data_IF_797741578365
#
_entry.id   IF_797741578365
#
_cell.length_a   1.000
_cell.length_b   1.000
_cell.length_c   1.000
_cell.angle_alpha   90.00
_cell.angle_beta   90.00
_cell.angle_gamma   90.00
#
_symmetry.space_group_name_H-M   'P 1'
#
loop_
_entity.id
_entity.type
_entity.pdbx_description
1 polymer ?
#
# COMPACT_ATOMS: atom_id res chain seq x y z
N UNK A 1 31.92 19.48 18.34
CA UNK A 1 30.00 19.42 18.90
C UNK A 1 29.71 18.41 17.97
N UNK A 2 29.68 17.16 16.95
CA UNK A 2 29.39 17.19 16.13
C UNK A 2 27.55 16.63 16.15
N UNK A 3 26.98 17.94 15.00
CA UNK A 3 25.24 17.10 15.44
C UNK A 3 25.17 15.93 14.58
N UNK A 4 25.02 14.95 14.85
CA UNK A 4 24.11 14.40 14.49
C UNK A 4 22.92 14.12 14.41
N UNK A 5 22.51 14.57 12.94
CA UNK A 5 20.95 14.94 12.66
C UNK A 5 20.27 13.77 13.16
N UNK A 6 19.41 13.49 14.13
CA UNK A 6 18.40 12.75 14.47
C UNK A 6 17.71 12.35 12.98
N UNK A 7 17.95 11.81 12.50
CA UNK A 7 16.96 11.16 11.46
C UNK A 7 15.54 10.80 11.74
N UNK A 8 14.35 11.79 11.85
CA UNK A 8 13.09 11.33 11.80
C UNK A 8 12.73 9.83 10.94
N UNK A 9 12.97 8.95 11.92
CA UNK A 9 12.00 7.69 11.10
C UNK A 9 10.67 7.73 11.34
N UNK A 10 10.16 7.88 10.10
CA UNK A 10 8.44 7.71 10.17
C UNK A 10 8.16 6.39 10.41
N UNK A 11 6.74 6.10 11.40
CA UNK A 11 6.35 4.87 11.80
C UNK A 11 5.79 4.09 10.58
N UNK A 12 6.67 3.11 10.04
CA UNK A 12 6.45 1.80 9.42
C UNK A 12 4.85 1.98 8.78
N UNK A 13 4.47 1.91 8.06
CA UNK A 13 2.69 1.40 7.80
C UNK A 13 3.04 0.14 6.54
N UNK A 14 1.67 -0.91 6.88
CA UNK A 14 1.64 -1.64 6.04
C UNK A 14 -0.24 -1.90 6.21
N UNK A 15 -0.31 -2.11 4.53
CA UNK A 15 -2.11 -2.07 3.69
C UNK A 15 -2.27 -3.49 4.47
N UNK A 16 -3.75 -3.65 4.50
CA UNK A 16 -4.59 -4.72 4.75
C UNK A 16 -5.58 -4.55 3.93
N UNK A 17 -5.28 -5.73 2.56
CA UNK A 17 -6.51 -5.50 1.68
C UNK A 17 -6.99 -6.92 1.66
N UNK A 18 -8.21 -6.72 1.06
CA UNK A 18 -9.26 -7.95 0.74
C UNK A 18 -11.07 -7.81 0.68
N UNK A 19 -11.83 -8.58 0.52
CA UNK A 19 -13.10 -8.47 0.32
C UNK A 19 -13.61 -7.36 1.39
N UNK A 20 -14.70 -6.94 0.93
CA UNK A 20 -15.71 -6.14 1.82
C UNK A 20 -16.51 -6.72 1.98
N UNK A 21 -17.05 -7.81 1.51
CA UNK A 21 -17.37 -8.75 2.37
C UNK A 21 -17.03 -9.85 2.21
N UNK A 22 -16.84 -10.98 3.42
CA UNK A 22 -15.63 -11.68 3.72
C UNK A 22 -16.32 -12.89 4.71
N UNK A 23 -16.12 -14.00 4.58
CA UNK A 23 -16.53 -15.15 4.98
C UNK A 23 -16.18 -14.76 6.73
N UNK A 24 -16.25 -15.62 8.19
CA UNK A 24 -15.90 -15.63 9.26
C UNK A 24 -14.13 -15.86 9.26
N UNK A 25 -13.95 -17.31 8.70
CA UNK A 25 -12.40 -17.39 8.80
C UNK A 25 -11.52 -16.44 7.93
N UNK A 26 -12.00 -16.09 6.87
CA UNK A 26 -11.05 -14.63 6.44
C UNK A 26 -10.99 -13.85 7.17
N UNK A 27 -12.02 -13.15 8.11
CA UNK A 27 -12.44 -12.13 8.83
C UNK A 27 -11.65 -12.52 9.73
N UNK A 28 -11.11 -13.65 10.98
CA UNK A 28 -10.42 -14.40 11.70
C UNK A 28 -8.72 -14.22 10.71
N UNK A 29 -8.22 -14.38 9.99
CA UNK A 29 -7.22 -14.07 9.62
C UNK A 29 -6.80 -12.45 9.57
N UNK A 30 -7.72 -12.24 8.69
CA UNK A 30 -7.53 -10.47 8.80
C UNK A 30 -7.45 -10.11 10.54
N UNK A 31 -8.40 -10.40 11.20
CA UNK A 31 -7.79 -9.85 12.71
C UNK A 31 -6.82 -10.04 13.39
N UNK A 32 -6.30 -11.41 13.29
CA UNK A 32 -4.44 -11.81 13.73
C UNK A 32 -3.72 -10.84 13.28
N UNK A 33 -3.77 -10.43 11.64
CA UNK A 33 -2.88 -10.09 11.02
C UNK A 33 -3.13 -8.58 11.32
N UNK A 34 -4.11 -7.99 11.92
CA UNK A 34 -4.12 -6.54 12.19
C UNK A 34 -3.77 -6.45 13.74
N UNK A 35 -3.66 -7.36 14.60
CA UNK A 35 -3.06 -7.73 15.64
C UNK A 35 -1.07 -7.93 15.36
N UNK A 36 -0.84 -8.29 14.62
CA UNK A 36 0.33 -8.98 14.20
C UNK A 36 0.95 -6.86 13.81
N UNK A 37 0.36 -6.58 13.28
CA UNK A 37 0.86 -5.28 12.63
C UNK A 37 1.05 -4.04 13.69
N UNK A 38 -0.26 -4.20 15.18
CA UNK A 38 0.10 -3.81 15.61
C UNK A 38 1.58 -3.98 16.97
N UNK A 39 1.48 -5.25 17.26
CA UNK A 39 2.38 -5.63 17.51
C UNK A 39 3.86 -5.48 16.99
N UNK A 40 4.37 -4.97 15.60
CA UNK A 40 5.49 -4.65 15.09
C UNK A 40 5.48 -3.01 15.24
N UNK A 41 4.39 -2.49 15.70
CA UNK A 41 4.67 -0.95 16.12
C UNK A 41 3.76 -0.01 14.89
N UNK A 42 3.69 -0.80 13.55
CA UNK A 42 3.03 -0.21 12.37
C UNK A 42 1.46 0.11 12.52
N UNK A 43 1.27 0.84 11.48
CA UNK A 43 0.59 1.70 11.38
C UNK A 43 -0.53 1.08 10.53
N UNK A 44 -1.73 0.22 10.57
CA UNK A 44 -2.58 0.04 9.94
C UNK A 44 -3.48 1.38 8.94
N UNK A 45 -3.00 0.19 7.30
CA UNK A 45 -3.74 1.13 6.23
C UNK A 45 -4.68 0.36 5.53
N UNK A 46 -5.76 0.71 5.65
CA UNK A 46 -7.05 -0.08 4.49
C UNK A 46 -8.21 0.81 4.10
N UNK A 47 -9.37 0.22 3.20
CA UNK A 47 -9.96 0.89 2.67
C UNK A 47 -11.32 1.42 3.66
N UNK A 48 -11.04 1.25 4.82
CA UNK A 48 -11.82 1.83 6.21
C UNK A 48 -13.28 1.18 5.91
N UNK A 49 -13.82 0.05 5.35
CA UNK A 49 -15.12 -0.48 4.98
C UNK A 49 -15.16 -1.73 6.13
N UNK A 50 -16.25 -2.40 5.26
CA UNK A 50 -16.48 -3.90 5.71
C UNK A 50 -15.31 -5.22 5.46
N UNK A 51 -16.18 -6.37 6.03
CA UNK A 51 -15.23 -7.80 6.24
C UNK A 51 -13.62 -7.47 6.37
N UNK A 52 -12.55 -7.90 5.66
CA UNK A 52 -11.65 -7.82 6.06
C UNK A 52 -10.68 -6.40 6.70
N UNK A 53 -11.03 -5.21 6.06
CA UNK A 53 -10.92 -4.35 6.07
C UNK A 53 -11.71 -3.74 8.04
N UNK A 54 -12.41 -3.98 8.19
CA UNK A 54 -13.05 -4.38 9.21
C UNK A 54 -12.38 -5.13 10.38
N UNK A 55 -12.17 -6.15 10.07
CA UNK A 55 -11.39 -7.51 11.12
C UNK A 55 -10.23 -6.99 11.32
N UNK A 56 -9.09 -6.20 10.37
CA UNK A 56 -8.10 -5.69 10.77
C UNK A 56 -8.09 -4.58 11.61
N UNK A 57 -8.63 -3.71 11.30
CA UNK A 57 -8.62 -2.41 12.16
C UNK A 57 -9.52 -3.10 13.66
N UNK A 58 -10.63 -4.13 13.63
CA UNK A 58 -10.63 -4.51 14.93
C UNK A 58 -9.54 -4.61 15.74
N UNK A 59 -9.05 -6.18 14.97
CA UNK A 59 -7.30 -6.66 15.46
C UNK A 59 -6.14 -5.52 15.67
N UNK A 60 -6.08 -4.59 15.14
CA UNK A 60 -5.33 -3.70 15.49
C UNK A 60 -5.40 -2.52 16.78
N UNK A 61 -7.08 -2.26 16.75
CA UNK A 61 -7.37 -1.57 17.98
C UNK A 61 -7.35 -2.00 19.08
N UNK A 62 -7.62 -3.92 19.00
CA UNK A 62 -7.26 -4.74 20.09
C UNK A 62 -6.17 -4.88 20.90
N UNK A 63 -5.14 -4.99 19.80
CA UNK A 63 -3.56 -4.58 20.40
C UNK A 63 -2.95 -3.48 20.55
N UNK A 64 -3.90 -1.91 20.80
CA UNK A 64 -3.38 -1.03 20.90
C UNK A 64 -2.77 -0.18 19.51
N UNK A 65 -2.71 -0.89 18.58
CA UNK A 65 -2.74 -0.21 17.34
C UNK A 65 -2.97 0.95 16.70
N UNK A 66 -2.44 1.62 15.92
CA UNK A 66 -2.99 2.82 15.19
C UNK A 66 -3.50 1.89 13.78
N UNK A 67 -4.80 2.68 13.48
CA UNK A 67 -5.68 2.33 11.65
C UNK A 67 -5.84 3.83 11.02
N UNK A 68 -5.62 3.80 9.63
CA UNK A 68 -6.06 4.57 9.03
C UNK A 68 -6.93 4.20 7.91
N UNK A 69 -8.33 4.54 7.77
CA UNK A 69 -9.12 4.14 6.93
C UNK A 69 -9.05 4.99 5.74
N UNK A 70 -8.82 4.93 4.56
CA UNK A 70 -8.82 5.93 3.14
C UNK A 70 -10.23 5.74 2.76
N UNK A 71 -11.46 6.14 3.07
CA UNK A 71 -12.69 6.11 2.39
C UNK A 71 -12.75 6.39 0.60
N UNK A 72 -13.66 6.02 0.25
CA UNK A 72 -13.75 5.87 -1.33
C UNK A 72 -15.15 7.19 -1.27
N UNK A 73 -16.07 7.30 -0.84
CA UNK A 73 -17.01 8.64 0.10
C UNK A 73 -16.45 10.18 0.21
N UNK A 74 -17.64 10.74 0.57
CA UNK A 74 -17.36 12.42 1.16
C UNK A 74 -17.26 12.18 2.72
N UNK A 75 -17.79 11.14 2.78
CA UNK A 75 -18.46 11.40 4.27
C UNK A 75 -17.86 10.41 5.47
N UNK A 76 -17.04 11.08 6.18
CA UNK A 76 -15.76 10.38 7.37
C UNK A 76 -16.90 9.08 8.53
N UNK A 77 -18.12 9.51 8.38
CA UNK A 77 -18.76 8.54 9.15
C UNK A 77 -19.44 7.33 8.72
N UNK A 78 -18.67 7.08 7.32
CA UNK A 78 -18.99 5.71 6.70
C UNK A 78 -17.97 4.32 7.31
N UNK A 79 -16.90 5.13 7.59
CA UNK A 79 -15.85 4.34 8.31
C UNK A 79 -16.28 3.31 9.45
N UNK A 80 -16.21 1.93 9.32
CA UNK A 80 -16.06 0.91 10.13
C UNK A 80 -15.85 1.69 11.57
N UNK A 81 -16.35 1.63 12.79
CA UNK A 81 -15.89 1.58 14.07
C UNK A 81 -14.94 1.42 15.07
N UNK A 82 -13.87 0.49 14.08
CA UNK A 82 -12.35 -0.14 14.66
C UNK A 82 -11.78 1.31 14.10
N UNK A 83 -11.48 1.91 13.51
CA UNK A 83 -10.88 3.37 12.12
C UNK A 83 -11.00 3.73 13.25
N UNK A 84 -9.15 4.38 13.43
CA UNK A 84 -9.19 5.94 14.60
C UNK A 84 -8.87 7.13 13.13
N UNK A 85 -8.52 7.14 12.58
CA UNK A 85 -7.93 8.16 11.46
C UNK A 85 -8.61 7.69 9.99
N UNK A 86 -9.95 8.35 9.99
CA UNK A 86 -11.23 7.87 8.69
C UNK A 86 -10.53 9.47 7.43
N UNK A 87 -10.02 9.63 6.66
CA UNK A 87 -9.77 9.97 5.25
C UNK A 87 -11.14 9.92 4.60
N UNK A 88 -11.97 10.69 4.25
CA UNK A 88 -12.81 10.76 3.35
C UNK A 88 -11.96 11.34 1.66
N UNK A 89 -12.27 10.83 0.67
CA UNK A 89 -11.75 11.28 -0.46
C UNK A 89 -12.37 11.40 -2.05
N UNK A 90 -13.28 11.26 -1.72
CA UNK A 90 -14.33 11.36 -2.56
C UNK A 90 -14.40 10.62 -3.97
N UNK A 91 -13.09 9.75 -3.95
CA UNK A 91 -12.40 9.35 -5.24
C UNK A 91 -13.09 7.69 -5.43
N UNK A 92 -13.98 7.29 -5.36
CA UNK A 92 -14.91 5.84 -5.27
C UNK A 92 -13.52 4.94 -5.04
N UNK A 93 -13.37 4.13 -5.91
CA UNK A 93 -12.07 3.25 -6.33
C UNK A 93 -11.50 3.27 -6.53
N UNK A 94 -10.92 4.57 -6.86
CA UNK A 94 -9.50 4.99 -7.27
C UNK A 94 -8.77 5.69 -5.95
N UNK A 95 -9.21 5.76 -4.92
CA UNK A 95 -8.88 5.95 -3.65
C UNK A 95 -7.89 4.13 -3.42
N UNK A 96 -8.25 3.27 -3.99
CA UNK A 96 -7.18 2.16 -3.69
C UNK A 96 -5.77 2.52 -4.08
N UNK A 97 -5.48 3.21 -4.70
CA UNK A 97 -4.09 3.23 -5.60
C UNK A 97 -3.51 4.13 -4.19
N UNK A 98 -4.43 5.17 -3.57
CA UNK A 98 -3.86 5.75 -1.97
C UNK A 98 -3.58 4.86 -1.15
N UNK A 99 -4.35 3.63 -0.17
CA UNK A 99 -4.09 2.75 0.03
C UNK A 99 -2.79 2.48 0.14
N UNK A 100 -2.84 1.82 -0.88
CA UNK A 100 -1.39 1.25 -1.52
C UNK A 100 -0.31 1.91 -1.65
N UNK A 101 -0.24 3.48 -1.92
CA UNK A 101 1.04 4.43 -2.00
C UNK A 101 1.42 4.77 -0.41
N UNK A 102 0.19 5.17 0.21
CA UNK A 102 0.22 5.14 1.90
C UNK A 102 0.91 4.13 2.69
N UNK A 103 1.34 2.67 2.17
CA UNK A 103 1.96 1.96 2.98
C UNK A 103 3.25 1.17 2.45
N UNK A 104 4.16 0.98 3.15
CA UNK A 104 5.35 0.50 2.46
C UNK A 104 5.23 -0.85 2.44
N UNK A 105 4.24 -2.07 2.74
CA UNK A 105 4.07 -3.34 2.20
C UNK A 105 2.65 -3.54 1.97
N UNK A 106 2.57 -4.61 1.50
CA UNK A 106 0.96 -4.99 0.96
C UNK A 106 0.48 -6.58 2.07
N UNK A 107 -0.21 -6.49 2.55
CA UNK A 107 -1.10 -8.09 2.93
C UNK A 107 -2.07 -7.97 2.44
N UNK A 108 -2.23 -9.29 1.01
CA UNK A 108 -3.47 -9.03 0.58
C UNK A 108 -4.07 -10.82 0.99
N UNK A 109 -5.25 -10.53 1.21
CA UNK A 109 -6.16 -11.73 1.85
C UNK A 109 -7.23 -12.00 0.59
N UNK A 110 -8.01 -13.16 0.72
CA UNK A 110 -9.29 -13.29 -0.21
C UNK A 110 -9.91 -11.79 -0.94
N UNK A 111 -10.23 -11.86 -1.90
CA UNK A 111 -11.41 -11.12 -2.73
C UNK A 111 -11.12 -10.79 -4.18
N UNK A 112 -12.04 -9.87 -4.71
CA UNK A 112 -12.16 -10.00 -5.90
C UNK A 112 -11.69 -8.75 -7.18
N UNK A 113 -11.82 -8.45 -7.91
CA UNK A 113 -11.34 -7.23 -8.87
C UNK A 113 -10.63 -6.14 -8.32
N UNK A 114 -11.37 -5.91 -7.23
CA UNK A 114 -10.76 -4.13 -6.23
C UNK A 114 -9.37 -4.93 -5.71
N UNK A 115 -9.41 -6.03 -4.83
CA UNK A 115 -8.31 -6.68 -4.22
C UNK A 115 -7.17 -7.19 -5.13
N UNK A 116 -7.54 -7.54 -6.26
CA UNK A 116 -6.37 -7.64 -7.84
C UNK A 116 -5.93 -6.30 -7.59
N UNK A 117 -6.94 -4.95 -8.45
CA UNK A 117 -6.17 -3.88 -8.48
C UNK A 117 -5.28 -3.45 -7.39
N UNK A 118 -5.47 -3.40 -5.96
CA UNK A 118 -4.34 -3.22 -5.40
C UNK A 118 -3.19 -3.51 -5.31
N UNK A 119 -3.40 -5.26 -5.57
CA UNK A 119 -2.32 -6.06 -5.31
C UNK A 119 -1.10 -5.51 -6.83
N UNK A 120 -1.82 -5.25 -7.67
CA UNK A 120 -1.42 -4.51 -9.25
C UNK A 120 -0.96 -3.57 -9.41
N UNK A 121 -1.38 -2.23 -8.14
CA UNK A 121 -1.10 -0.76 -8.28
C UNK A 121 0.62 -0.86 -6.83
N UNK A 122 0.42 -2.06 -5.93
CA UNK A 122 1.33 -2.34 -5.01
C UNK A 122 2.48 -2.91 -5.78
N UNK A 123 2.67 -3.55 -6.97
CA UNK A 123 3.54 -4.44 -8.07
C UNK A 123 4.29 -3.05 -8.59
N UNK A 124 3.32 -2.00 -9.09
CA UNK A 124 3.59 -0.84 -10.02
C UNK A 124 4.48 -0.12 -9.17
N UNK A 125 3.84 -0.07 -8.13
CA UNK A 125 4.30 0.84 -6.74
C UNK A 125 6.13 0.43 -6.36
N UNK A 126 6.43 -0.95 -6.22
CA UNK A 126 7.15 -1.40 -5.64
C UNK A 126 7.27 -1.57 -4.73
N UNK A 127 6.16 -1.76 -4.15
CA UNK A 127 5.64 -2.03 -2.62
C UNK A 127 5.40 -3.41 -2.70
N UNK A 128 6.13 -4.56 -1.56
CA UNK A 128 5.84 -5.52 -1.53
C UNK A 128 4.63 -6.08 -1.30
N UNK A 129 4.12 -7.32 -1.20
CA UNK A 129 2.89 -7.84 -1.44
C UNK A 129 2.98 -9.20 -0.68
N UNK A 130 2.16 -9.95 0.34
CA UNK A 130 2.56 -11.09 0.73
C UNK A 130 0.56 -11.76 0.64
N UNK A 131 0.57 -12.19 -0.30
CA UNK A 131 -0.43 -13.41 -0.33
C UNK A 131 -0.71 -14.01 1.07
N UNK A 132 -1.37 -13.88 1.99
CA UNK A 132 -2.26 -14.52 3.09
C UNK A 132 -3.16 -15.43 2.68
N UNK A 133 -2.81 -16.66 2.57
CA UNK A 133 -3.76 -17.95 1.79
C UNK A 133 -4.47 -17.85 0.61
N UNK A 134 -4.04 -17.10 0.04
CA UNK A 134 -4.75 -16.45 -1.23
C UNK A 134 -3.93 -15.70 -2.17
N UNK A 135 -4.02 -15.64 -3.41
CA UNK A 135 -3.02 -15.28 -4.70
C UNK A 135 -2.11 -16.19 -4.73
N UNK A 136 -2.05 -17.64 -5.10
CA UNK A 136 -1.16 -18.17 -4.85
C UNK A 136 -0.73 -18.74 -6.36
N UNK A 137 -2.17 -17.87 -7.65
CA UNK A 137 -1.57 -18.10 -9.11
C UNK A 137 -0.75 -16.99 -9.37
N UNK A 138 -0.56 -15.99 -8.65
CA UNK A 138 0.23 -14.66 -8.48
C UNK A 138 1.86 -14.67 -8.35
N UNK A 139 2.52 -15.68 -9.00
CA UNK A 139 4.20 -16.03 -8.62
C UNK A 139 5.10 -14.82 -8.39
N UNK A 140 4.70 -13.26 -8.66
CA UNK A 140 5.30 -12.18 -8.62
C UNK A 140 5.56 -11.61 -7.22
N UNK A 141 4.16 -12.33 -6.30
CA UNK A 141 4.17 -11.98 -4.95
C UNK A 141 4.65 -12.88 -4.04
N UNK A 142 4.78 -12.56 -2.61
CA UNK A 142 5.50 -13.58 -2.04
C UNK A 142 4.11 -14.49 -1.23
N UNK A 143 4.16 -15.35 -0.51
CA UNK A 143 2.79 -16.08 0.25
C UNK A 143 3.20 -16.31 1.55
N UNK A 144 1.76 -16.75 2.37
CA UNK A 144 2.23 -16.98 3.90
C UNK A 144 0.77 -17.68 4.07
N UNK A 145 1.04 -18.47 5.11
CA UNK A 145 -0.81 -19.10 5.18
C UNK A 145 -1.06 -18.84 6.51
N UNK A 146 0.29 -18.23 7.72
CA UNK A 146 0.11 -17.82 8.79
C UNK A 146 -0.15 -16.10 9.04
N UNK A 147 -1.24 -15.24 9.60
CA UNK A 147 -0.66 -13.93 9.60
C UNK A 147 0.04 -13.47 10.21
N UNK A 148 0.54 -13.64 11.05
CA UNK A 148 1.80 -13.69 12.35
C UNK A 148 2.96 -13.81 10.99
N UNK A 149 3.45 -14.59 10.26
CA UNK A 149 4.07 -15.10 9.36
C UNK A 149 4.15 -13.65 8.21
N UNK A 150 2.68 -13.86 7.77
CA UNK A 150 2.58 -12.38 6.87
C UNK A 150 2.84 -11.21 7.03
N UNK A 151 2.85 -10.79 8.01
CA UNK A 151 3.24 -9.11 8.19
C UNK A 151 4.66 -9.26 8.76
N UNK A 152 5.02 -10.88 9.12
CA UNK A 152 6.34 -10.54 9.70
C UNK A 152 7.31 -10.29 8.04
N UNK A 153 7.19 -11.46 7.50
CA UNK A 153 7.56 -11.49 5.86
C UNK A 153 7.23 -9.75 5.10
N UNK A 154 6.26 -9.06 5.28
CA UNK A 154 5.77 -7.91 4.35
C UNK A 154 6.41 -7.03 5.42
N UNK A 155 6.42 -6.57 6.26
CA UNK A 155 7.78 -5.77 7.28
C UNK A 155 9.21 -5.79 7.38
N UNK A 156 10.03 -7.30 6.80
CA UNK A 156 11.23 -7.78 6.21
C UNK A 156 11.17 -6.80 4.77
N UNK A 157 10.59 -7.31 4.31
CA UNK A 157 10.45 -7.22 2.51
C UNK A 157 10.23 -5.15 2.42
N UNK A 158 9.69 -4.70 3.19
CA UNK A 158 9.42 -3.36 3.48
C UNK A 158 10.38 -2.51 3.69
N UNK A 159 11.51 -2.11 2.36
CA UNK A 159 12.68 -0.86 1.90
C UNK A 159 12.41 0.00 3.41
N UNK A 160 13.01 0.46 4.80
CA UNK A 160 13.11 1.57 5.52
C UNK A 160 12.52 2.59 4.59
N UNK A 161 12.03 3.53 4.82
CA UNK A 161 11.63 5.19 3.98
C UNK A 161 12.73 5.70 4.46
N UNK A 162 13.86 6.48 3.77
CA UNK A 162 14.82 7.37 3.83
C UNK A 162 14.13 8.88 3.55
N UNK A 163 13.55 9.46 4.71
CA UNK A 163 13.59 10.58 4.60
C UNK A 163 14.44 11.63 4.21
N UNK A 164 14.76 12.13 3.01
CA UNK A 164 15.71 13.36 2.54
C UNK A 164 14.90 14.07 3.39
N UNK A 165 15.99 14.76 4.26
CA UNK A 165 15.78 16.26 5.32
C UNK A 165 15.57 16.89 3.91
N UNK A 166 14.63 17.62 3.77
CA UNK A 166 14.13 19.17 2.92
C UNK A 166 15.23 19.94 3.65
N UNK A 167 15.48 19.99 4.76
CA UNK A 167 16.98 21.11 4.93
C UNK A 167 18.10 21.24 4.25
N UNK A 168 18.17 21.11 2.83
CA UNK A 168 19.49 21.13 1.71
C UNK A 168 19.25 21.46 0.61
N UNK A 169 18.23 21.76 -0.18
CA UNK A 169 18.09 21.50 -1.74
C UNK A 169 17.34 23.01 -2.11
N UNK A 170 18.24 24.15 -1.21
CA UNK A 170 18.05 25.47 -1.88
C UNK A 170 19.22 25.48 -2.58
N UNK A 171 19.24 25.19 -4.11
CA UNK A 171 20.44 25.25 -5.38
C UNK A 171 20.43 24.56 -5.94
N UNK A 172 18.93 24.08 -6.97
CA UNK A 172 19.43 23.40 -8.17
C UNK A 172 17.28 23.19 -8.81
N UNK A 173 17.68 24.85 -9.12
CA UNK A 173 16.64 25.24 -10.07
C UNK A 173 15.99 24.59 -11.13
N UNK A 174 15.10 23.80 -11.52
CA UNK A 174 14.54 23.75 -12.53
C UNK A 174 15.23 24.20 -13.93
N UNK A 175 15.86 23.16 -14.93
CA UNK A 175 16.18 23.31 -15.89
C UNK A 175 17.16 22.00 -16.60
N UNK A 176 16.83 21.23 -16.50
CA UNK A 176 17.61 20.08 -17.01
C UNK A 176 16.36 19.36 -17.92
N UNK A 177 16.43 19.81 -18.88
CA UNK A 177 15.57 19.02 -19.68
C UNK A 177 16.38 17.61 -20.13
N UNK A 178 16.49 16.11 -19.68
CA UNK A 178 16.83 15.23 -20.44
C UNK A 178 16.81 14.87 -21.58
N UNK A 179 18.03 13.80 -22.11
CA UNK A 179 18.02 14.26 -23.50
C UNK A 179 16.97 13.59 -24.22
N UNK A 180 16.13 14.28 -24.81
CA UNK A 180 15.11 13.59 -25.80
C UNK A 180 16.04 13.04 -26.70
N UNK A 181 15.75 11.45 -26.73
CA UNK A 181 15.62 10.40 -27.71
C UNK A 181 15.26 10.69 -29.14
N UNK A 182 16.43 10.94 -30.01
CA UNK A 182 16.12 11.72 -31.18
C UNK A 182 15.16 10.20 -32.19
N UNK A 183 14.32 10.20 -32.64
CA UNK A 183 13.53 9.46 -33.15
C UNK A 183 14.09 9.04 -34.59
N UNK A 184 14.59 7.53 -35.27
CA UNK A 184 15.04 7.70 -36.51
C UNK A 184 14.39 8.26 -37.28
N UNK A 185 14.84 8.98 -38.51
CA UNK A 185 14.55 9.95 -39.60
C UNK A 185 14.21 8.64 -40.48
N UNK A 186 12.91 8.54 -40.85
CA UNK A 186 11.52 7.94 -42.00
C UNK A 186 12.46 8.36 -43.15
N UNK A 187 13.71 7.07 -43.75
CA UNK A 187 14.10 7.13 -44.83
C UNK A 187 13.43 6.63 -46.44
N UNK A 188 13.66 8.21 -46.95
CA UNK A 188 12.51 8.43 -47.91
C UNK A 188 12.40 7.12 -49.23
N UNK A 189 11.35 7.18 -49.36
CA UNK A 189 10.58 6.17 -50.49
C UNK A 189 10.42 6.77 -51.75
N UNK A 190 11.57 6.15 -52.53
CA UNK A 190 11.53 6.93 -53.67
C UNK A 190 10.41 6.26 -55.03
N UNK A 191 9.60 7.30 -55.57
CA UNK A 191 8.60 6.92 -56.48
C UNK A 191 9.73 6.38 -57.62
N UNK A 192 9.46 5.32 -58.38
CA UNK A 192 9.60 4.70 -60.00
C UNK A 192 8.25 4.87 -60.91
N UNK A 193 8.22 6.02 -61.48
CA UNK A 193 7.66 5.76 -62.38
C UNK A 193 7.77 5.17 -63.42
N UNK A 194 7.13 4.20 -64.36
CA UNK A 194 6.82 3.61 -65.60
C UNK A 194 5.83 2.75 -65.76
#
# INVERSE_FOLDING_TARGET
MSLRSKMKTTRRSIAIVGAGDASAAVCDLAYAAGRAVANRGAVLICGGRGGVMAAAARGTRSAGGMSVGILPGYNRDEANPHIEIAIATGMGEARNAIVVASADAVVALEGEGGTLSEIGLAIKLGRPVVGLRAWQQLEMISHADDPVAAVDLAWELARPRMIRSIAGDQGRAANDPGPMSRAPALAGRKKSAT
#
